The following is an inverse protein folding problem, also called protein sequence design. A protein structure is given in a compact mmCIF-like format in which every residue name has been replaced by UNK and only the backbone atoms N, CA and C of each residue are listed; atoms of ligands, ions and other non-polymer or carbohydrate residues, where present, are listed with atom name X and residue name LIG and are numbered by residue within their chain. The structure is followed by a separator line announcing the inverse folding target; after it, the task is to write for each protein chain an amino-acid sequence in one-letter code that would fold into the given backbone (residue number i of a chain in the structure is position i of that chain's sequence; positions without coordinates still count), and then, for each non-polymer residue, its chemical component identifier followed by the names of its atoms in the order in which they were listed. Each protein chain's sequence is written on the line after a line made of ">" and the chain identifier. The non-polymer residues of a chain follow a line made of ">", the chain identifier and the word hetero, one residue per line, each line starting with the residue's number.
data_IF_059792931885
#
_entry.id   IF_059792931885
#
_cell.length_a   1.000
_cell.length_b   1.000
_cell.length_c   1.000
_cell.angle_alpha   90.00
_cell.angle_beta   90.00
_cell.angle_gamma   90.00
#
_symmetry.space_group_name_H-M   'P 1'
#
loop_
_entity.id
_entity.type
_entity.pdbx_description
1 polymer ?
#
# COMPACT_ATOMS: atom_id res chain seq x y z
N UNK A 1 41.55 25.55 -33.52
CA UNK A 1 40.87 25.98 -32.48
C UNK A 1 39.05 26.08 -33.39
N UNK A 2 39.15 25.07 -33.37
CA UNK A 2 37.22 24.32 -33.59
C UNK A 2 36.54 26.24 -33.28
N UNK A 3 35.53 26.60 -34.42
CA UNK A 3 34.37 27.25 -33.97
C UNK A 3 33.13 26.99 -33.92
N UNK A 4 32.95 27.06 -33.13
CA UNK A 4 31.20 26.28 -32.97
C UNK A 4 30.21 27.61 -33.31
N UNK A 5 29.38 27.32 -34.11
CA UNK A 5 28.15 27.87 -33.90
C UNK A 5 26.93 27.58 -32.99
N UNK A 6 26.36 28.61 -32.13
CA UNK A 6 25.70 28.53 -31.39
C UNK A 6 24.73 29.45 -31.41
N UNK A 7 23.10 29.06 -31.57
CA UNK A 7 21.74 30.27 -31.36
C UNK A 7 21.42 30.49 -30.17
N UNK A 8 21.26 31.72 -29.59
CA UNK A 8 20.71 32.38 -28.20
C UNK A 8 19.85 33.08 -28.97
N UNK A 9 18.36 33.27 -27.92
CA UNK A 9 17.82 34.54 -28.33
C UNK A 9 16.93 34.83 -29.83
N UNK A 10 17.29 33.61 -30.62
CA UNK A 10 16.81 33.88 -32.25
C UNK A 10 18.04 34.41 -32.98
N UNK A 11 19.32 34.48 -32.37
CA UNK A 11 20.74 34.94 -33.10
C UNK A 11 21.50 33.32 -32.82
N UNK A 12 22.51 33.80 -34.18
CA UNK A 12 23.89 33.09 -34.34
C UNK A 12 24.63 33.47 -33.80
N UNK A 13 25.96 32.86 -32.89
CA UNK A 13 26.73 33.61 -32.69
C UNK A 13 28.43 32.36 -32.48
N UNK A 14 29.14 32.71 -32.96
CA UNK A 14 30.61 31.94 -33.25
C UNK A 14 31.72 32.03 -32.27
N UNK A 15 31.93 31.09 -31.19
CA UNK A 15 32.36 30.94 -30.23
C UNK A 15 33.60 29.99 -30.47
N UNK A 16 34.77 30.56 -30.46
CA UNK A 16 36.27 29.65 -30.33
C UNK A 16 35.82 28.82 -29.39
N UNK A 17 35.94 27.56 -28.83
CA UNK A 17 35.96 26.43 -28.08
C UNK A 17 37.29 25.45 -28.19
N UNK A 18 38.10 25.13 -26.90
CA UNK A 18 39.01 24.00 -26.71
C UNK A 18 38.42 22.87 -27.91
N UNK A 19 39.15 22.04 -27.60
CA UNK A 19 38.70 20.50 -28.14
C UNK A 19 38.47 19.52 -27.43
N UNK A 20 37.32 19.04 -27.20
CA UNK A 20 36.37 18.35 -26.46
C UNK A 20 35.20 18.55 -25.42
N UNK A 21 35.27 20.56 -25.80
CA UNK A 21 34.48 21.60 -24.70
C UNK A 21 33.27 21.80 -25.58
N UNK A 22 32.87 21.45 -26.27
CA UNK A 22 32.13 21.53 -27.32
C UNK A 22 30.62 21.46 -27.20
N UNK A 23 30.36 19.78 -26.33
CA UNK A 23 28.95 19.77 -25.66
C UNK A 23 28.72 20.62 -24.82
N UNK A 24 29.86 21.29 -24.00
CA UNK A 24 29.64 22.15 -22.62
C UNK A 24 29.32 23.54 -23.03
N UNK A 25 29.54 23.53 -24.07
CA UNK A 25 29.27 24.98 -24.83
C UNK A 25 28.22 24.49 -25.34
N UNK A 26 27.56 23.82 -25.87
CA UNK A 26 26.38 23.78 -26.53
C UNK A 26 24.94 23.43 -25.28
N UNK A 27 25.42 22.93 -23.71
CA UNK A 27 24.56 23.19 -22.93
C UNK A 27 24.56 24.74 -22.27
N UNK A 28 25.34 25.10 -22.54
CA UNK A 28 25.72 26.21 -21.55
C UNK A 28 24.74 27.24 -22.67
N UNK A 29 24.84 27.14 -23.97
CA UNK A 29 24.19 28.56 -24.97
C UNK A 29 22.66 27.65 -25.06
N UNK A 30 22.27 26.15 -24.78
CA UNK A 30 20.75 26.39 -24.36
C UNK A 30 20.10 26.43 -23.16
N UNK A 31 21.33 26.50 -21.71
CA UNK A 31 20.58 27.54 -20.62
C UNK A 31 20.50 29.05 -21.26
N UNK A 32 21.21 29.59 -21.56
CA UNK A 32 21.08 30.38 -21.58
C UNK A 32 20.00 31.21 -22.70
N UNK A 33 20.24 30.35 -23.91
CA UNK A 33 18.67 30.20 -25.03
C UNK A 33 17.30 30.66 -24.26
N UNK A 34 17.28 29.38 -23.16
CA UNK A 34 15.75 29.44 -22.51
C UNK A 34 15.66 30.49 -21.66
N UNK A 35 16.18 31.14 -20.80
CA UNK A 35 16.55 32.90 -20.27
C UNK A 35 16.47 33.68 -21.02
N UNK A 36 16.93 33.83 -22.38
CA UNK A 36 16.85 34.68 -23.17
C UNK A 36 15.06 34.93 -23.78
N UNK A 37 14.52 33.24 -24.18
CA UNK A 37 13.17 33.20 -24.50
C UNK A 37 12.42 33.24 -23.80
N UNK A 38 12.48 33.35 -22.53
CA UNK A 38 11.22 34.08 -21.43
C UNK A 38 11.56 35.49 -21.29
N UNK A 39 12.88 35.83 -21.66
CA UNK A 39 12.79 37.01 -21.54
C UNK A 39 11.69 38.41 -23.06
N UNK A 40 11.87 37.73 -23.88
CA UNK A 40 11.67 37.77 -25.76
C UNK A 40 10.26 37.89 -25.26
N UNK A 41 9.24 36.39 -24.93
CA UNK A 41 7.66 36.17 -24.54
C UNK A 41 7.66 37.61 -23.69
N UNK A 42 7.87 38.14 -22.44
CA UNK A 42 7.33 38.64 -21.95
C UNK A 42 7.75 40.12 -21.79
N UNK A 43 8.58 40.58 -22.08
CA UNK A 43 9.25 42.07 -22.06
C UNK A 43 8.94 42.66 -23.57
N UNK A 44 8.74 42.00 -24.81
CA UNK A 44 8.60 42.67 -26.03
C UNK A 44 9.86 42.36 -26.87
N UNK A 45 10.29 43.57 -27.83
CA UNK A 45 11.11 43.78 -28.59
C UNK A 45 11.96 44.76 -27.79
N UNK A 46 13.28 44.12 -27.51
CA UNK A 46 14.28 44.10 -26.35
C UNK A 46 15.59 43.77 -27.57
N UNK A 47 16.36 45.58 -27.19
CA UNK A 47 17.72 45.52 -28.08
C UNK A 47 18.59 44.08 -27.41
N UNK A 48 19.14 43.07 -28.27
CA UNK A 48 19.84 41.67 -27.98
C UNK A 48 20.70 42.06 -27.01
N UNK A 49 21.45 42.94 -26.29
CA UNK A 49 22.20 42.80 -25.64
C UNK A 49 21.89 43.60 -23.95
N UNK A 50 20.49 43.99 -24.12
CA UNK A 50 19.56 44.25 -22.84
C UNK A 50 19.16 42.74 -22.31
N UNK A 51 18.64 41.76 -23.72
CA UNK A 51 18.06 40.97 -23.26
C UNK A 51 19.14 39.90 -22.64
N UNK A 52 20.24 39.58 -23.10
CA UNK A 52 21.68 38.91 -23.29
C UNK A 52 22.04 38.96 -21.51
N UNK A 53 22.11 40.38 -21.37
CA UNK A 53 22.49 40.80 -19.84
C UNK A 53 21.44 40.98 -18.64
N UNK A 54 20.21 40.56 -19.10
CA UNK A 54 19.44 40.10 -18.21
C UNK A 54 19.18 38.58 -17.97
N UNK A 55 19.53 37.36 -18.89
CA UNK A 55 19.50 36.12 -19.49
C UNK A 55 20.87 35.97 -18.36
N UNK A 56 21.85 36.08 -18.26
CA UNK A 56 23.04 36.25 -18.02
C UNK A 56 23.12 36.62 -16.31
N UNK A 57 22.12 37.79 -16.14
CA UNK A 57 22.42 38.16 -14.58
C UNK A 57 21.48 37.17 -14.25
N UNK A 58 20.05 36.76 -14.43
CA UNK A 58 19.07 35.80 -13.70
C UNK A 58 19.68 34.24 -13.78
N UNK A 59 20.20 34.10 -15.12
CA UNK A 59 21.29 33.08 -14.19
C UNK A 59 22.12 32.79 -13.45
N UNK A 60 23.09 33.48 -13.61
CA UNK A 60 24.23 34.07 -12.21
C UNK A 60 23.43 34.19 -10.92
N UNK A 61 21.73 34.66 -10.51
CA UNK A 61 21.21 34.84 -9.61
C UNK A 61 20.90 33.16 -9.14
N UNK A 62 20.28 32.18 -9.93
CA UNK A 62 20.08 30.85 -10.21
C UNK A 62 21.57 30.52 -9.34
N UNK A 63 22.51 30.32 -10.25
CA UNK A 63 23.77 29.61 -9.48
C UNK A 63 24.02 29.65 -8.52
N UNK A 64 23.83 31.43 -7.41
CA UNK A 64 23.99 31.90 -6.14
C UNK A 64 22.76 31.29 -5.15
N UNK A 65 21.29 30.81 -5.68
CA UNK A 65 20.49 30.28 -4.93
C UNK A 65 20.62 28.38 -4.98
N UNK A 66 21.22 28.11 -6.10
CA UNK A 66 21.86 26.55 -5.87
C UNK A 66 22.78 26.50 -5.29
N UNK A 67 23.97 27.19 -4.87
CA UNK A 67 25.34 26.99 -4.14
C UNK A 67 24.33 27.29 -2.66
N UNK A 68 23.80 28.08 -2.08
CA UNK A 68 23.12 28.48 -0.92
C UNK A 68 22.19 26.79 -0.47
N UNK A 69 21.49 26.53 -1.47
CA UNK A 69 20.66 24.97 -0.89
C UNK A 69 21.55 23.72 -0.88
N UNK A 70 22.83 24.02 -1.85
CA UNK A 70 23.79 23.16 -1.56
C UNK A 70 25.10 23.40 -0.17
N UNK A 71 25.03 24.42 0.00
CA UNK A 71 25.29 24.65 1.69
C UNK A 71 24.54 24.36 2.62
N UNK A 72 23.19 24.04 2.66
CA UNK A 72 22.18 23.80 3.40
C UNK A 72 22.03 22.29 3.74
N UNK A 73 21.87 21.64 2.08
CA UNK A 73 22.08 20.29 1.72
C UNK A 73 23.12 19.01 2.50
N UNK A 74 24.32 20.10 2.66
CA UNK A 74 25.63 19.58 3.07
C UNK A 74 25.82 19.95 4.67
N UNK A 75 25.03 20.81 4.93
CA UNK A 75 24.94 20.75 6.44
C UNK A 75 23.96 19.29 6.82
N UNK A 76 22.72 19.69 6.42
CA UNK A 76 21.98 18.38 6.74
C UNK A 76 22.64 16.63 6.79
N UNK A 77 23.73 16.94 5.90
CA UNK A 77 24.00 15.70 5.23
C UNK A 77 25.30 15.67 6.93
N UNK A 78 25.57 16.28 6.91
CA UNK A 78 26.96 16.20 7.83
C UNK A 78 26.16 16.20 9.70
N UNK A 79 25.11 16.11 9.48
CA UNK A 79 24.11 16.69 10.91
C UNK A 79 23.46 14.81 10.77
N UNK A 80 23.35 14.60 9.93
CA UNK A 80 22.74 12.91 9.80
C UNK A 80 23.73 12.08 9.98
N UNK A 81 24.84 12.60 9.39
CA UNK A 81 25.97 11.57 9.77
C UNK A 81 26.50 11.54 11.39
N UNK A 82 26.90 12.69 12.01
CA UNK A 82 26.53 12.77 13.15
C UNK A 82 25.79 12.03 14.38
N UNK A 83 24.63 12.19 13.94
CA UNK A 83 23.94 11.07 14.13
C UNK A 83 23.89 9.59 13.97
N UNK A 84 24.28 9.24 13.10
CA UNK A 84 24.21 7.90 12.63
C UNK A 84 25.82 7.31 13.31
N UNK A 85 26.85 8.43 13.28
CA UNK A 85 28.02 7.95 14.03
C UNK A 85 27.23 7.42 15.68
N UNK A 86 27.08 8.87 16.33
CA UNK A 86 26.28 8.78 17.66
C UNK A 86 25.70 7.53 18.25
N UNK A 87 24.50 7.13 16.89
CA UNK A 87 23.64 6.09 17.24
C UNK A 87 24.76 4.31 17.35
N UNK A 88 25.44 4.64 16.06
CA UNK A 88 26.36 3.59 15.86
C UNK A 88 27.71 2.91 17.21
N UNK A 89 27.26 4.19 17.39
CA UNK A 89 28.51 4.13 19.03
C UNK A 89 27.71 3.74 20.16
N UNK A 90 26.66 3.61 20.38
CA UNK A 90 25.95 3.60 21.35
C UNK A 90 25.71 1.99 21.55
N UNK A 91 26.03 1.67 23.07
CA UNK A 91 26.15 0.13 22.76
C UNK A 91 24.75 -0.61 22.76
N UNK A 92 24.99 -1.97 22.66
CA UNK A 92 23.30 -2.36 22.23
C UNK A 92 23.20 -2.57 23.48
N UNK A 93 21.78 -1.86 23.81
CA UNK A 93 20.25 -2.06 24.44
C UNK A 93 19.94 -3.41 24.30
N UNK A 94 20.18 -4.34 24.87
CA UNK A 94 19.93 -5.51 25.25
C UNK A 94 18.34 -5.60 25.39
N UNK A 95 17.31 -5.33 24.98
CA UNK A 95 16.16 -5.73 25.31
C UNK A 95 15.84 -6.93 25.00
N UNK A 96 15.42 -7.23 26.74
CA UNK A 96 15.04 -8.39 27.08
C UNK A 96 13.42 -8.74 26.56
N UNK A 97 13.41 -9.41 25.57
CA UNK A 97 12.20 -9.72 25.03
C UNK A 97 11.38 -10.93 25.97
N UNK A 98 10.01 -10.34 26.24
CA UNK A 98 9.34 -11.53 27.37
C UNK A 98 9.32 -12.99 26.63
N UNK A 99 10.10 -14.12 26.92
CA UNK A 99 9.89 -15.60 26.30
C UNK A 99 8.34 -15.93 26.85
N UNK A 100 7.73 -16.29 26.09
CA UNK A 100 6.46 -16.93 26.65
C UNK A 100 6.95 -18.11 27.31
N UNK A 101 6.64 -18.49 28.47
CA UNK A 101 7.04 -19.38 29.32
C UNK A 101 6.72 -20.84 28.50
N UNK A 102 7.43 -21.76 28.85
CA UNK A 102 7.09 -23.37 27.66
C UNK A 102 6.29 -23.94 28.46
N UNK A 103 5.70 -23.17 29.40
CA UNK A 103 4.75 -23.70 30.07
C UNK A 103 3.36 -23.05 29.73
N UNK A 104 3.54 -22.06 29.29
CA UNK A 104 2.08 -21.43 28.58
C UNK A 104 1.36 -22.64 26.95
N UNK A 105 2.56 -22.76 26.55
CA UNK A 105 2.71 -24.01 25.14
C UNK A 105 2.13 -25.05 26.15
N UNK A 106 2.63 -25.49 26.81
CA UNK A 106 2.22 -26.96 27.60
C UNK A 106 0.74 -27.33 28.20
N UNK A 107 0.49 -25.99 28.79
CA UNK A 107 -1.12 -25.77 29.01
C UNK A 107 -2.02 -26.06 27.94
N UNK A 108 -1.64 -24.94 26.84
CA UNK A 108 -2.63 -25.18 25.49
C UNK A 108 -2.46 -26.39 24.60
N UNK A 109 -1.54 -27.15 24.63
CA UNK A 109 -1.54 -28.57 24.22
C UNK A 109 -2.46 -29.05 25.43
N UNK A 110 -2.51 -29.19 26.35
CA UNK A 110 -3.49 -30.07 27.39
C UNK A 110 -4.26 -29.54 27.43
N UNK A 111 -5.11 -28.27 26.82
CA UNK A 111 -6.57 -28.15 26.60
C UNK A 111 -6.67 -28.49 25.50
N UNK A 112 -6.05 -28.21 24.64
CA UNK A 112 -6.13 -29.19 23.08
C UNK A 112 -6.89 -30.23 23.20
N UNK A 113 -5.79 -31.17 23.95
CA UNK A 113 -6.36 -33.05 24.26
C UNK A 113 -7.42 -32.66 25.07
N UNK A 114 -7.63 -32.07 25.79
CA UNK A 114 -9.05 -31.66 27.28
C UNK A 114 -10.18 -32.01 25.86
N UNK A 115 -10.28 -30.86 25.01
CA UNK A 115 -10.79 -30.45 23.68
C UNK A 115 -11.65 -31.54 22.90
N UNK A 116 -10.18 -32.46 22.62
CA UNK A 116 -10.50 -33.72 21.88
C UNK A 116 -11.20 -34.85 22.33
N UNK A 117 -10.58 -34.93 23.58
CA UNK A 117 -11.40 -35.75 24.55
C UNK A 117 -12.75 -35.49 24.57
N UNK A 118 -13.22 -34.41 24.97
CA UNK A 118 -14.06 -33.81 25.47
C UNK A 118 -15.44 -34.12 23.56
N UNK A 119 -15.18 -33.43 22.88
CA UNK A 119 -15.34 -34.02 21.38
C UNK A 119 -15.78 -35.62 21.17
N UNK A 120 -14.29 -36.13 21.46
CA UNK A 120 -15.19 -37.58 20.83
C UNK A 120 -15.70 -38.15 21.93
N UNK A 121 -16.45 -37.64 23.39
CA UNK A 121 -17.23 -38.13 24.04
C UNK A 121 -18.64 -37.64 23.27
N UNK A 122 -19.07 -35.94 22.84
CA UNK A 122 -20.14 -36.02 22.20
C UNK A 122 -20.31 -36.81 20.74
N UNK A 123 -19.52 -36.81 20.34
CA UNK A 123 -19.56 -37.63 18.97
C UNK A 123 -20.25 -39.16 18.84
N UNK A 124 -19.54 -40.00 20.18
CA UNK A 124 -19.89 -41.14 20.94
C UNK A 124 -21.25 -41.25 21.48
N UNK A 125 -21.89 -40.21 22.26
CA UNK A 125 -22.59 -40.12 22.67
C UNK A 125 -23.77 -39.79 21.67
N UNK A 126 -23.68 -39.11 20.93
CA UNK A 126 -24.59 -38.42 19.50
C UNK A 126 -24.72 -40.28 18.22
N UNK A 127 -23.92 -41.01 18.80
CA UNK A 127 -23.89 -42.72 18.33
C UNK A 127 -24.92 -43.34 18.87
N UNK A 128 -24.77 -42.78 20.27
CA UNK A 128 -25.64 -43.36 20.96
C UNK A 128 -27.34 -43.30 21.05
N UNK A 129 -27.29 -42.20 21.40
CA UNK A 129 -28.82 -41.59 20.99
C UNK A 129 -29.34 -41.89 19.35
N UNK A 130 -28.20 -41.57 18.15
CA UNK A 130 -28.94 -42.22 17.02
C UNK A 130 -29.20 -43.69 17.15
N UNK A 131 -28.39 -44.45 17.66
CA UNK A 131 -28.86 -45.68 18.25
C UNK A 131 -30.12 -46.21 18.44
N UNK A 132 -30.39 -45.47 19.83
CA UNK A 132 -31.76 -45.48 20.12
C UNK A 132 -32.90 -45.15 19.28
N UNK A 133 -32.14 -43.86 18.68
CA UNK A 133 -33.71 -43.89 17.69
C UNK A 133 -33.91 -44.34 16.85
N UNK A 134 -33.05 -45.20 16.11
CA UNK A 134 -32.95 -46.54 15.59
C UNK A 134 -34.14 -47.79 15.57
N UNK A 135 -33.73 -48.15 16.87
CA UNK A 135 -33.95 -49.29 17.66
C UNK A 135 -35.50 -49.09 18.04
N UNK A 136 -36.07 -47.57 18.05
CA UNK A 136 -37.25 -46.98 18.21
C UNK A 136 -38.40 -47.24 16.69
N UNK A 137 -37.51 -46.48 15.45
CA UNK A 137 -38.33 -46.67 14.22
C UNK A 137 -38.18 -48.09 14.01
N UNK A 138 -37.48 -49.28 13.87
CA UNK A 138 -37.48 -50.95 13.92
C UNK A 138 -38.55 -51.35 15.20
N UNK A 139 -38.47 -50.96 15.71
CA UNK A 139 -39.97 -51.28 16.77
C UNK A 139 -41.50 -51.01 16.18
N UNK A 140 -41.18 -49.37 15.91
CA UNK A 140 -42.61 -49.44 15.43
C UNK A 140 -43.05 -50.10 13.92
N UNK A 141 -41.78 -50.74 13.30
CA UNK A 141 -42.20 -51.07 11.34
C UNK A 141 -42.85 -52.18 12.07
N UNK A 142 -42.37 -53.60 12.92
CA UNK A 142 -43.29 -54.88 13.72
C UNK A 142 -44.46 -54.97 14.25
N UNK A 143 -45.04 -53.74 14.75
CA UNK A 143 -46.59 -53.54 15.34
C UNK A 143 -47.43 -53.38 14.14
N UNK A 144 -47.97 -54.64 14.28
CA UNK A 144 -49.25 -54.99 13.34
C UNK A 144 -50.62 -54.17 13.73
N UNK A 145 -51.54 -54.00 12.76
CA UNK A 145 -52.01 -52.45 12.46
C UNK A 145 -53.18 -52.76 13.88
N UNK A 146 -53.25 -52.10 14.82
CA UNK A 146 -54.58 -51.75 15.48
C UNK A 146 -55.56 -51.71 14.44
N UNK A 147 -56.31 -52.70 13.84
CA UNK A 147 -58.38 -52.50 13.45
C UNK A 147 -58.63 -51.75 14.96
N UNK A 148 -59.12 -50.64 15.01
CA UNK A 148 -60.74 -50.41 15.10
C UNK A 148 -61.23 -49.03 14.36
N UNK A 149 -62.16 -49.43 13.70
CA UNK A 149 -62.83 -48.30 12.86
C UNK A 149 -63.43 -47.52 13.64
N UNK A 150 -63.64 -46.04 13.59
CA UNK A 150 -64.92 -44.97 13.53
C UNK A 150 -64.86 -44.14 12.60
N UNK A 151 -65.68 -43.73 11.85
CA UNK A 151 -66.15 -42.92 10.52
C UNK A 151 -66.08 -41.72 11.21
N UNK A 152 -65.20 -41.45 9.77
CA UNK A 152 -65.36 -40.31 8.47
C UNK A 152 -66.56 -38.92 9.11
N UNK A 153 -65.90 -37.43 9.51
CA UNK A 153 -66.46 -36.65 9.14
C UNK A 153 -65.73 -35.65 9.11
N UNK A 154 -65.74 -35.34 7.78
CA UNK A 154 -65.00 -34.13 7.13
C UNK A 154 -65.04 -32.64 7.45
N UNK A 155 -63.55 -32.38 6.88
CA UNK A 155 -63.53 -31.22 6.94
C UNK A 155 -62.50 -29.74 7.71
N UNK A 156 -61.41 -30.06 7.32
CA UNK A 156 -60.69 -28.63 6.22
C UNK A 156 -60.63 -27.57 7.18
N UNK A 157 -58.98 -27.28 6.60
CA UNK A 157 -58.95 -25.91 7.43
C UNK A 157 -57.12 -26.35 7.42
N UNK A 158 -56.44 -25.94 6.55
CA UNK A 158 -55.63 -24.59 5.82
C UNK A 158 -54.70 -24.20 6.65
N UNK A 159 -53.08 -24.09 6.68
CA UNK A 159 -52.39 -23.24 5.83
C UNK A 159 -51.27 -22.24 7.17
N UNK A 160 -50.08 -22.39 6.45
CA UNK A 160 -49.09 -21.65 6.85
C UNK A 160 -47.90 -22.58 7.32
N UNK A 161 -46.96 -22.66 6.74
CA UNK A 161 -45.88 -21.81 5.91
C UNK A 161 -45.92 -20.20 6.65
N UNK A 162 -44.43 -20.51 6.60
CA UNK A 162 -43.80 -19.02 6.99
C UNK A 162 -42.50 -19.20 7.29
N UNK A 163 -41.69 -19.42 6.73
CA UNK A 163 -40.81 -18.53 5.73
C UNK A 163 -39.40 -17.91 6.49
N UNK A 164 -38.22 -18.95 5.79
CA UNK A 164 -36.84 -17.63 6.17
C UNK A 164 -37.32 -16.39 5.40
N UNK A 165 -36.29 -15.14 6.27
CA UNK A 165 -35.19 -14.76 5.13
C UNK A 165 -34.32 -15.05 6.19
N UNK A 166 -32.75 -14.94 5.32
CA UNK A 166 -32.07 -14.84 4.29
C UNK A 166 -32.11 -12.72 4.04
N UNK A 167 -31.09 -12.25 4.60
CA UNK A 167 -30.56 -10.98 4.29
C UNK A 167 -29.06 -11.31 5.23
N UNK A 168 -28.32 -11.44 3.47
CA UNK A 168 -27.21 -10.78 2.73
C UNK A 168 -26.68 -9.73 3.33
N UNK A 169 -25.73 -9.35 3.49
CA UNK A 169 -24.36 -8.50 3.55
C UNK A 169 -23.43 -8.78 3.25
N UNK A 170 -23.42 -9.08 1.58
CA UNK A 170 -21.97 -9.42 0.82
C UNK A 170 -22.23 -7.75 -0.26
N UNK A 171 -21.36 -6.45 0.60
CA UNK A 171 -21.47 -5.91 -0.31
C UNK A 171 -19.46 -5.48 -0.14
N UNK A 172 -19.02 -6.07 -1.12
CA UNK A 172 -17.65 -5.07 -1.97
C UNK A 172 -18.01 -4.06 -2.36
N UNK A 173 -17.45 -3.17 -2.19
CA UNK A 173 -16.83 -2.17 -3.36
C UNK A 173 -15.79 -0.85 -2.62
N UNK A 174 -14.89 -0.40 -2.83
CA UNK A 174 -13.72 0.05 -3.55
C UNK A 174 -14.20 1.32 -3.74
N UNK A 175 -13.38 2.12 -3.18
CA UNK A 175 -13.13 3.89 -3.23
C UNK A 175 -11.43 4.02 -3.72
N UNK A 176 -11.35 4.47 -4.72
CA UNK A 176 -9.98 4.24 -5.64
C UNK A 176 -9.69 6.22 -5.68
N UNK A 177 -8.57 6.43 -5.10
CA UNK A 177 -7.66 7.75 -5.62
C UNK A 177 -8.49 8.90 -5.62
N UNK A 178 -8.19 9.91 -4.69
CA UNK A 178 -7.38 11.34 -4.85
C UNK A 178 -6.38 11.63 -3.91
#
# INVERSE_FOLDING_TARGET
>A
MPEVNISIGGRVFEVACQEGEQSYLEAAAKLLDAEAAVMAEQIGRLPESRMLLMAGLMLADKVVGIDDQMADLTEQVARRDALIADLKSRPPQRVEVPVIPAAVGATMADLATRAEALAAEMEEGDVEVAGLLSDIDDRSHDAAPIRNGVQDDDQNGDQGDETAPSDEDDEIEEDAAS
#
